data_IF_643083404267
#
_entry.id   IF_643083404267
#
_cell.length_a   1.000
_cell.length_b   1.000
_cell.length_c   1.000
_cell.angle_alpha   90.00
_cell.angle_beta   90.00
_cell.angle_gamma   90.00
#
_symmetry.space_group_name_H-M   'P 1'
#
loop_
_entity.id
_entity.type
_entity.pdbx_description
1 polymer ?
#
# COMPACT_ATOMS: atom_id res chain seq x y z
N UNK A 1 -9.67 -9.51 17.17
CA UNK A 1 -10.40 -8.64 15.59
C UNK A 1 -9.40 -9.20 14.65
N UNK A 2 -9.77 -9.48 13.26
CA UNK A 2 -8.73 -9.46 12.45
C UNK A 2 -8.87 -7.72 11.64
N UNK A 3 -7.23 -7.96 11.09
CA UNK A 3 -7.20 -6.27 10.44
C UNK A 3 -6.72 -6.89 9.30
N UNK A 4 -6.96 -5.69 8.17
CA UNK A 4 -6.47 -5.91 6.60
C UNK A 4 -5.42 -4.77 6.42
N UNK A 5 -4.91 -3.97 7.38
CA UNK A 5 -4.07 -2.91 6.31
C UNK A 5 -3.66 -2.99 5.19
N UNK A 6 -3.56 -2.38 4.17
CA UNK A 6 -3.00 -2.20 2.65
C UNK A 6 -2.52 -1.08 3.01
N UNK A 7 -1.38 -1.16 2.68
CA UNK A 7 -0.12 -0.26 3.40
C UNK A 7 0.48 0.21 2.47
N UNK A 8 -0.26 1.17 1.95
CA UNK A 8 0.12 1.83 1.06
C UNK A 8 1.59 3.36 1.77
N UNK A 9 2.36 3.28 0.67
CA UNK A 9 3.67 4.43 1.13
C UNK A 9 4.34 4.07 2.52
N UNK A 10 5.33 4.47 2.55
CA UNK A 10 6.80 3.90 3.90
C UNK A 10 6.44 4.42 5.00
N UNK A 11 6.18 5.92 5.29
CA UNK A 11 6.75 6.33 6.38
C UNK A 11 4.80 6.47 7.02
N UNK A 12 4.08 7.31 6.45
CA UNK A 12 2.88 7.22 6.96
C UNK A 12 2.33 6.16 7.02
N UNK A 13 2.35 4.92 6.12
CA UNK A 13 2.17 3.56 6.16
C UNK A 13 2.30 2.98 7.66
N UNK A 14 3.76 3.19 7.96
CA UNK A 14 4.58 2.42 8.93
C UNK A 14 4.37 3.22 10.32
N UNK A 15 3.83 4.52 10.32
CA UNK A 15 2.71 5.29 11.81
C UNK A 15 1.64 4.28 11.87
N UNK A 16 0.28 4.50 10.58
CA UNK A 16 -0.45 3.56 11.07
C UNK A 16 -0.50 2.32 11.35
N UNK A 17 0.51 1.73 10.65
CA UNK A 17 0.28 0.22 11.35
C UNK A 17 1.04 0.09 12.53
N UNK A 18 2.15 0.84 13.08
CA UNK A 18 2.58 0.71 14.58
C UNK A 18 1.08 0.86 15.38
N UNK A 19 0.07 2.30 15.05
CA UNK A 19 -1.07 2.48 16.29
C UNK A 19 -2.07 1.51 15.97
N UNK A 20 -2.20 1.01 14.54
CA UNK A 20 -2.98 -0.63 14.20
C UNK A 20 -2.22 -1.78 15.62
N UNK A 21 -1.60 -1.88 15.07
CA UNK A 21 -0.79 -3.26 15.98
C UNK A 21 -1.34 -2.97 17.46
N UNK A 22 -0.93 -1.73 18.03
CA UNK A 22 -1.21 -1.35 19.72
C UNK A 22 -2.33 -1.37 19.81
N UNK A 23 -3.22 -0.69 18.61
CA UNK A 23 -5.12 -0.96 18.87
C UNK A 23 -5.22 -2.67 18.86
N UNK A 24 -4.74 -3.35 18.26
CA UNK A 24 -5.31 -5.11 18.67
C UNK A 24 -4.70 -5.76 19.26
N UNK A 25 -3.40 -4.99 19.99
CA UNK A 25 -2.30 -5.48 20.69
C UNK A 25 -1.63 -6.70 20.15
N UNK A 26 -1.08 -6.89 18.71
CA UNK A 26 -0.14 -7.74 17.76
C UNK A 26 1.28 -7.15 18.19
N UNK A 27 2.04 -8.07 17.74
CA UNK A 27 3.36 -7.84 17.62
C UNK A 27 3.49 -7.60 15.91
N UNK A 28 4.67 -6.73 15.95
CA UNK A 28 4.91 -6.46 14.06
C UNK A 28 5.41 -7.45 13.34
N UNK A 29 6.43 -8.75 13.89
CA UNK A 29 6.45 -9.56 13.45
C UNK A 29 5.85 -10.53 12.90
N UNK A 30 4.95 -10.85 13.40
CA UNK A 30 3.99 -11.92 12.74
C UNK A 30 3.02 -11.01 11.66
N UNK A 31 2.58 -9.87 12.09
CA UNK A 31 1.71 -9.11 11.44
C UNK A 31 2.14 -8.80 9.48
N UNK A 32 3.58 -9.36 9.77
CA UNK A 32 4.26 -8.26 8.30
C UNK A 32 4.55 -9.94 7.26
N UNK A 33 4.48 -10.87 8.12
CA UNK A 33 4.01 -12.54 7.36
C UNK A 33 3.00 -12.20 6.94
N UNK A 34 2.36 -12.24 6.11
CA UNK A 34 0.69 -12.05 5.37
C UNK A 34 0.22 -12.06 4.15
N UNK A 35 1.63 -11.28 2.79
CA UNK A 35 1.49 -11.49 1.70
C UNK A 35 2.18 -12.81 1.25
N UNK A 36 2.21 -12.30 -0.31
CA UNK A 36 3.38 -13.50 -0.95
C UNK A 36 4.82 -13.41 -0.46
N UNK A 37 4.83 -14.65 0.30
CA UNK A 37 6.12 -15.08 0.69
C UNK A 37 7.63 -14.34 -0.02
N UNK A 38 7.22 -15.08 -1.24
CA UNK A 38 8.67 -13.96 -2.46
C UNK A 38 8.54 -12.96 -2.88
N UNK A 39 7.77 -11.69 -2.02
CA UNK A 39 7.14 -10.27 -2.19
C UNK A 39 8.94 -9.67 -1.78
N UNK A 40 9.45 -9.70 -0.43
CA UNK A 40 10.54 -9.25 -0.54
C UNK A 40 11.81 -9.44 -1.87
N UNK A 41 11.79 -10.57 -1.96
CA UNK A 41 12.69 -11.43 -3.50
C UNK A 41 12.41 -10.75 -4.57
N UNK A 42 10.80 -10.70 -5.06
CA UNK A 42 10.27 -10.21 -6.01
C UNK A 42 11.00 -8.49 -6.25
N UNK A 43 10.64 -7.93 -5.59
CA UNK A 43 10.82 -6.57 -5.13
C UNK A 43 12.47 -6.05 -5.48
N UNK A 44 13.43 -7.36 -5.41
CA UNK A 44 14.76 -6.88 -5.37
C UNK A 44 15.24 -7.29 -7.12
N UNK A 45 14.49 -8.64 -7.02
CA UNK A 45 14.77 -9.44 -8.85
C UNK A 45 13.77 -8.86 -9.79
N UNK A 46 14.38 -8.25 -11.00
CA UNK A 46 13.44 -8.40 -12.30
C UNK A 46 12.42 -9.19 -12.14
N UNK A 47 11.46 -8.67 -12.80
CA UNK A 47 10.19 -9.80 -13.48
C UNK A 47 11.13 -11.13 -14.27
N UNK A 48 11.92 -11.16 -14.95
CA UNK A 48 12.42 -11.90 -15.94
C UNK A 48 14.38 -12.22 -15.49
N UNK A 49 14.78 -11.57 -14.52
CA UNK A 49 15.75 -11.81 -14.02
C UNK A 49 16.11 -13.58 -13.15
N UNK A 50 17.59 -13.95 -13.27
CA UNK A 50 17.47 -15.08 -12.70
C UNK A 50 17.67 -15.35 -11.67
N UNK A 51 17.93 -14.35 -10.77
CA UNK A 51 17.54 -14.37 -9.29
C UNK A 51 15.61 -14.61 -8.70
N UNK A 52 14.75 -14.06 -9.87
CA UNK A 52 13.21 -14.10 -9.75
C UNK A 52 13.16 -15.44 -10.02
N UNK A 53 13.65 -16.46 -10.31
CA UNK A 53 13.85 -17.74 -10.44
C UNK A 53 13.94 -18.53 -9.26
N UNK A 54 15.42 -17.95 -8.37
CA UNK A 54 15.47 -18.59 -7.49
C UNK A 54 14.60 -18.06 -6.11
N UNK A 55 13.81 -16.97 -6.17
CA UNK A 55 12.96 -16.21 -5.36
C UNK A 55 11.60 -17.66 -5.01
N UNK A 56 11.66 -18.36 -6.27
CA UNK A 56 10.20 -19.50 -6.00
C UNK A 56 10.90 -20.78 -5.19
N UNK A 57 10.46 -21.05 -3.96
CA UNK A 57 10.69 -22.38 -3.00
C UNK A 57 11.17 -22.15 -1.57
N UNK A 58 10.92 -20.77 -1.36
CA UNK A 58 11.61 -20.16 0.21
C UNK A 58 9.86 -20.42 1.19
N UNK A 59 8.69 -20.63 0.26
CA UNK A 59 7.45 -20.51 0.41
C UNK A 59 6.50 -21.63 1.32
N UNK A 60 7.54 -22.13 2.44
CA UNK A 60 6.84 -22.92 3.49
C UNK A 60 7.48 -22.26 4.60
N UNK A 61 8.03 -21.57 4.92
CA UNK A 61 8.19 -20.90 6.27
C UNK A 61 7.50 -19.67 7.16
N UNK A 62 6.07 -20.18 6.34
CA UNK A 62 5.08 -19.30 7.40
C UNK A 62 4.93 -20.28 8.85
N UNK A 63 5.13 -21.56 8.64
CA UNK A 63 4.99 -22.77 9.63
C UNK A 63 6.03 -22.43 10.77
N UNK A 64 7.22 -22.24 10.25
CA UNK A 64 8.57 -21.72 10.85
C UNK A 64 9.06 -20.86 11.84
N UNK A 65 8.08 -19.94 12.15
CA UNK A 65 8.43 -18.73 12.04
C UNK A 65 7.91 -18.95 13.88
N UNK A 66 9.31 -19.24 14.90
CA UNK A 66 8.50 -19.68 16.16
C UNK A 66 7.56 -18.36 16.90
N UNK A 67 7.76 -17.40 17.23
CA UNK A 67 6.76 -16.74 17.42
C UNK A 67 5.67 -15.90 17.09
N UNK A 68 5.09 -16.75 15.83
CA UNK A 68 3.88 -16.74 15.63
C UNK A 68 3.07 -17.61 15.74
N UNK A 69 3.93 -18.64 16.25
CA UNK A 69 2.95 -19.94 16.98
C UNK A 69 1.46 -19.81 17.80
N UNK A 70 1.12 -18.37 17.81
CA UNK A 70 0.66 -18.18 18.94
C UNK A 70 -1.10 -17.67 18.79
N UNK A 71 -2.26 -18.44 19.19
CA UNK A 71 -3.11 -18.88 18.75
C UNK A 71 -4.18 -17.49 18.67
N UNK A 72 -4.00 -16.76 19.05
CA UNK A 72 -4.35 -15.12 18.81
C UNK A 72 -4.46 -15.17 17.25
N UNK A 73 -5.69 -14.45 17.26
CA UNK A 73 -5.80 -13.37 15.96
C UNK A 73 -4.81 -13.03 14.97
N UNK A 74 -4.37 -13.08 13.89
CA UNK A 74 -3.62 -12.71 13.29
C UNK A 74 -3.91 -11.20 12.15
N UNK A 75 -3.35 -10.20 11.63
CA UNK A 75 -3.44 -9.23 11.05
C UNK A 75 -2.65 -9.19 10.05
N UNK A 76 -2.88 -8.78 8.66
CA UNK A 76 -1.98 -8.40 7.53
C UNK A 76 -2.15 -6.77 7.54
N UNK A 77 -0.41 -5.95 8.22
CA UNK A 77 -0.31 -4.39 8.80
C UNK A 77 0.77 -4.17 7.68
N UNK A 78 1.23 -5.25 7.21
CA UNK A 78 2.90 -4.45 6.33
C UNK A 78 2.44 -4.55 4.80
N UNK A 79 3.94 -4.11 4.41
CA UNK A 79 3.71 -3.79 2.75
C UNK A 79 3.15 -5.28 2.08
N UNK A 80 3.58 -6.37 1.86
CA UNK A 80 3.03 -7.48 1.52
C UNK A 80 0.91 -7.80 0.97
N UNK A 81 0.68 -6.87 2.28
CA UNK A 81 -0.71 -6.72 2.14
C UNK A 81 -1.14 -5.72 0.99
N UNK A 82 -0.70 -5.00 0.13
CA UNK A 82 -0.71 -4.69 -0.96
C UNK A 82 -1.05 -5.74 -1.98
N UNK A 83 -0.49 -6.78 -2.08
CA UNK A 83 -0.55 -8.24 -2.64
C UNK A 83 -1.94 -8.61 -2.16
N UNK A 84 -2.09 -9.09 -1.52
CA UNK A 84 -3.45 -9.15 -1.45
C UNK A 84 -4.62 -8.90 -1.43
N UNK A 85 -4.95 -7.57 -1.34
CA UNK A 85 -6.03 -6.67 -2.30
C UNK A 85 -5.63 -7.09 -3.68
N UNK A 86 -4.48 -6.80 -3.89
CA UNK A 86 -4.52 -7.16 -5.18
C UNK A 86 -5.10 -8.20 -6.12
N UNK A 87 -4.56 -9.64 -5.72
CA UNK A 87 -4.74 -10.82 -5.76
C UNK A 87 -6.30 -10.66 -5.70
N UNK A 88 -7.05 -10.42 -4.39
CA UNK A 88 -8.18 -10.49 -4.09
C UNK A 88 -9.30 -9.90 -5.41
N UNK A 89 -9.23 -8.82 -5.58
CA UNK A 89 -9.80 -8.15 -7.01
C UNK A 89 -9.30 -8.54 -8.29
N UNK A 90 -8.16 -9.27 -8.19
CA UNK A 90 -7.87 -9.78 -9.62
C UNK A 90 -8.55 -10.77 -10.61
N UNK A 91 -8.93 -10.16 -11.81
CA UNK A 91 -9.59 -11.01 -12.44
C UNK A 91 -11.14 -11.38 -12.52
N UNK A 92 -11.79 -10.30 -11.18
CA UNK A 92 -13.41 -10.37 -10.65
C UNK A 92 -13.89 -9.36 -11.04
N UNK A 93 -15.17 -8.97 -11.66
CA UNK A 93 -15.95 -8.10 -11.89
C UNK A 93 -16.05 -7.81 -10.63
N UNK A 94 -15.46 -6.42 -10.68
CA UNK A 94 -16.24 -5.79 -9.39
C UNK A 94 -17.69 -4.99 -9.78
N UNK A 95 -18.75 -4.54 -9.09
CA UNK A 95 -19.59 -3.92 -9.33
C UNK A 95 -20.27 -2.83 -7.79
N UNK A 96 -21.11 -1.58 -7.95
CA UNK A 96 -21.40 -0.87 -7.06
C UNK A 96 -22.98 -0.61 -6.93
N UNK A 97 -23.19 -0.14 -5.86
CA UNK A 97 -24.99 -0.30 -5.55
C UNK A 97 -25.23 0.76 -6.06
N UNK A 98 -24.07 1.79 -6.21
CA UNK A 98 -24.71 2.93 -6.70
C UNK A 98 -23.61 4.32 -7.41
N UNK A 99 -23.93 4.45 -8.43
CA UNK A 99 -22.83 5.42 -9.47
C UNK A 99 -22.00 6.52 -8.65
N UNK A 100 -22.58 6.71 -7.54
CA UNK A 100 -21.55 7.65 -6.72
C UNK A 100 -20.95 6.81 -5.78
N UNK A 101 -19.38 6.86 -6.33
CA UNK A 101 -18.76 5.66 -6.05
C UNK A 101 -18.19 6.42 -4.12
N UNK A 102 -18.51 7.05 -4.14
CA UNK A 102 -18.45 7.85 -2.34
C UNK A 102 -19.72 7.54 -1.27
N UNK A 103 -20.41 6.42 -2.08
CA UNK A 103 -21.88 6.34 -1.05
C UNK A 103 -21.25 4.86 -0.29
N UNK A 104 -21.37 5.31 0.88
CA UNK A 104 -21.50 3.84 1.84
C UNK A 104 -21.93 2.77 1.17
N UNK A 105 -23.33 2.60 1.14
CA UNK A 105 -23.59 1.62 0.12
C UNK A 105 -23.06 0.67 -0.41
N UNK A 106 -21.80 1.50 -1.22
CA UNK A 106 -20.75 0.19 -2.18
C UNK A 106 -19.88 -0.33 -1.17
N UNK A 107 -19.98 -0.18 0.03
CA UNK A 107 -18.78 -1.32 0.92
C UNK A 107 -19.72 -2.25 0.94
N UNK A 108 -18.92 -3.29 0.54
CA UNK A 108 -19.08 -4.83 0.37
C UNK A 108 -19.42 -5.37 1.90
N UNK A 109 -20.49 -6.41 1.76
CA UNK A 109 -20.97 -6.76 3.11
C UNK A 109 -19.11 -7.69 3.49
N UNK A 110 -19.13 -8.05 4.89
CA UNK A 110 -18.29 -8.93 5.31
C UNK A 110 -17.53 -10.08 4.68
N UNK A 111 -18.87 -10.75 3.99
CA UNK A 111 -19.09 -12.22 3.66
C UNK A 111 -18.25 -11.68 1.96
N UNK A 112 -18.90 -11.14 1.75
CA UNK A 112 -18.30 -11.12 0.10
C UNK A 112 -16.66 -10.86 0.25
N UNK A 113 -16.57 -9.69 1.01
CA UNK A 113 -14.90 -9.52 1.32
C UNK A 113 -14.06 -10.50 1.80
N UNK A 114 -14.65 -11.52 2.76
CA UNK A 114 -13.82 -12.05 3.07
C UNK A 114 -13.73 -13.37 1.50
N UNK A 115 -14.95 -13.71 1.06
CA UNK A 115 -15.20 -14.64 -0.10
C UNK A 115 -13.88 -14.08 -0.98
N UNK A 116 -13.71 -12.88 -1.48
CA UNK A 116 -12.29 -12.36 -2.30
C UNK A 116 -11.29 -13.04 -1.71
N UNK A 117 -11.16 -12.49 -0.15
CA UNK A 117 -9.60 -12.46 0.12
C UNK A 117 -9.06 -13.82 0.77
N UNK A 118 -10.45 -15.27 0.78
CA UNK A 118 -10.07 -16.41 0.92
C UNK A 118 -9.30 -17.20 -0.15
N UNK A 119 -9.96 -16.44 -1.85
CA UNK A 119 -9.20 -16.93 -2.79
C UNK A 119 -7.84 -16.68 -2.72
N UNK A 120 -7.20 -15.69 -2.10
CA UNK A 120 -5.51 -15.28 -2.44
C UNK A 120 -4.89 -16.78 -1.82
N UNK A 121 -4.05 -17.29 -2.38
CA UNK A 121 -3.40 -18.07 -1.88
C UNK A 121 -2.34 -18.03 -0.36
N UNK A 122 -1.93 -16.86 0.11
CA UNK A 122 -1.07 -16.93 1.04
C UNK A 122 -1.77 -16.28 1.77
N UNK A 123 -3.42 -15.76 1.91
CA UNK A 123 -3.94 -14.79 2.99
C UNK A 123 -4.49 -16.05 3.88
N UNK A 124 -4.31 -17.13 3.65
CA UNK A 124 -4.53 -17.99 4.90
C UNK A 124 -3.46 -18.11 6.03
N UNK A 125 -2.59 -17.61 5.58
CA UNK A 125 -1.36 -17.33 7.05
C UNK A 125 -2.19 -16.68 8.33
N UNK A 126 -2.72 -15.69 7.97
CA UNK A 126 -3.31 -14.80 8.58
C UNK A 126 -4.89 -14.89 8.65
N UNK A 127 -5.70 -15.03 7.63
CA UNK A 127 -7.04 -15.56 7.98
C UNK A 127 -7.52 -16.80 7.35
N UNK A 128 -7.62 -17.94 8.54
CA UNK A 128 -7.67 -18.62 9.04
C UNK A 128 -9.09 -19.50 8.16
N UNK A 129 -9.22 -20.77 7.01
CA UNK A 129 -10.17 -20.96 7.04
C UNK A 129 -11.70 -21.02 8.05
N UNK A 130 -11.33 -21.13 9.40
CA UNK A 130 -12.40 -21.20 10.41
C UNK A 130 -12.68 -19.93 10.45
N UNK A 131 -12.29 -19.04 10.02
CA UNK A 131 -12.69 -17.91 10.17
C UNK A 131 -13.81 -17.38 9.63
N UNK A 132 -15.29 -18.32 9.71
CA UNK A 132 -16.66 -17.52 8.89
C UNK A 132 -17.59 -16.95 9.74
N UNK A 133 -18.34 -15.80 9.10
CA UNK A 133 -19.14 -15.40 9.69
C UNK A 133 -18.56 -14.52 10.38
N UNK A 134 -17.14 -13.65 10.61
CA UNK A 134 -16.45 -13.13 11.86
C UNK A 134 -16.19 -11.69 10.63
N UNK A 135 -15.81 -10.75 11.40
CA UNK A 135 -15.73 -9.07 10.44
C UNK A 135 -14.03 -9.12 10.21
N UNK A 136 -13.86 -8.78 9.42
CA UNK A 136 -12.25 -8.16 8.81
C UNK A 136 -12.23 -7.42 8.64
N UNK A 137 -11.69 -6.06 9.38
CA UNK A 137 -11.51 -4.33 8.97
C UNK A 137 -10.35 -4.29 8.04
N UNK A 138 -10.97 -3.92 6.79
CA UNK A 138 -10.16 -3.17 5.47
C UNK A 138 -9.69 -2.18 6.12
N UNK A 139 -8.91 -1.46 6.12
CA UNK A 139 -8.02 0.11 6.23
C UNK A 139 -6.80 0.43 5.16
N UNK A 140 -6.82 1.64 4.99
CA UNK A 140 -5.69 1.81 4.06
C UNK A 140 -5.51 3.41 4.42
N UNK A 141 -4.25 4.13 4.26
CA UNK A 141 -4.26 5.46 4.02
C UNK A 141 -3.11 6.14 2.99
N UNK A 142 -3.83 6.92 2.51
CA UNK A 142 -3.32 7.69 1.08
C UNK A 142 -3.04 8.80 1.24
N UNK A 143 -1.72 9.13 0.34
CA UNK A 143 -0.92 10.62 0.71
C UNK A 143 -1.23 10.92 -1.04
N UNK A 144 -1.42 12.36 -0.66
CA UNK A 144 -1.37 13.38 -2.35
C UNK A 144 -0.46 12.79 -2.87
N UNK A 145 -0.85 12.40 -4.05
CA UNK A 145 0.35 11.22 -5.36
C UNK A 145 1.37 12.47 -5.78
N UNK A 146 1.46 13.22 -5.71
CA UNK A 146 2.66 14.35 -6.43
C UNK A 146 3.72 14.32 -5.33
N UNK A 147 3.35 14.00 -4.01
CA UNK A 147 4.06 14.05 -2.99
C UNK A 147 4.33 13.18 -2.61
N UNK A 148 4.06 11.76 -2.56
CA UNK A 148 3.72 10.45 -2.16
C UNK A 148 5.37 10.41 -3.40
N UNK A 149 5.35 10.63 -4.77
CA UNK A 149 6.38 10.37 -5.86
C UNK A 149 7.64 11.60 -5.11
N UNK A 150 7.74 12.31 -4.86
CA UNK A 150 8.21 12.87 -4.16
C UNK A 150 9.06 12.31 -2.81
N UNK A 151 8.06 12.09 -1.85
CA UNK A 151 8.74 10.93 -0.77
C UNK A 151 9.38 10.25 -0.99
N UNK A 152 9.33 9.36 -1.99
CA UNK A 152 9.94 8.05 -2.29
C UNK A 152 11.10 8.71 -3.26
N UNK A 153 11.30 9.46 -3.69
CA UNK A 153 12.77 9.79 -4.17
C UNK A 153 13.36 10.11 -3.24
N UNK A 154 13.35 11.26 -2.30
CA UNK A 154 14.02 11.54 -1.25
C UNK A 154 14.24 10.44 -0.01
N UNK A 155 13.75 9.59 -0.29
CA UNK A 155 13.60 8.23 0.66
C UNK A 155 14.99 7.54 0.46
N UNK A 156 14.52 6.99 -0.73
CA UNK A 156 15.83 6.35 -1.20
C UNK A 156 17.27 6.46 -2.11
N UNK A 157 17.06 7.96 -1.49
CA UNK A 157 18.20 8.83 -2.31
C UNK A 157 18.53 10.00 -1.39
N UNK A 158 19.90 8.96 -0.30
CA UNK A 158 20.71 9.98 0.79
C UNK A 158 22.10 11.43 0.25
N UNK A 159 21.65 11.34 -1.22
CA UNK A 159 22.31 12.14 -2.22
C UNK A 159 21.45 12.60 -3.08
N UNK A 160 20.42 13.56 -2.59
CA UNK A 160 19.41 13.93 -3.88
C UNK A 160 19.84 15.35 -4.69
N UNK A 161 19.41 15.40 -5.65
CA UNK A 161 19.92 16.66 -6.10
C UNK A 161 18.64 16.91 -7.26
N UNK A 162 18.23 17.77 -7.53
CA UNK A 162 17.54 18.69 -8.47
C UNK A 162 17.38 17.91 -9.96
N UNK A 163 18.80 17.80 -10.64
CA UNK A 163 19.18 16.97 -11.19
C UNK A 163 18.54 15.36 -11.29
N UNK A 164 19.23 15.13 -10.18
CA UNK A 164 18.29 13.53 -10.59
C UNK A 164 17.28 13.65 -10.53
N UNK A 165 16.41 14.27 -9.27
CA UNK A 165 14.99 14.55 -9.23
C UNK A 165 14.02 14.87 -10.41
N UNK A 166 14.46 15.52 -11.11
CA UNK A 166 13.83 15.78 -12.34
C UNK A 166 14.13 14.70 -13.50
N UNK A 167 15.18 14.15 -13.59
CA UNK A 167 15.92 13.13 -14.20
C UNK A 167 14.77 11.92 -13.91
N UNK A 168 14.32 11.26 -12.52
CA UNK A 168 13.78 10.94 -12.10
C UNK A 168 12.49 10.80 -12.77
N UNK A 169 11.66 12.13 -12.68
CA UNK A 169 10.54 12.74 -12.82
C UNK A 169 10.16 12.35 -14.38
N UNK A 170 11.01 12.16 -15.34
CA UNK A 170 11.39 12.41 -17.10
C UNK A 170 11.33 10.86 -17.12
N UNK A 171 12.19 9.64 -16.28
CA UNK A 171 11.92 8.61 -16.10
C UNK A 171 10.69 7.96 -16.02
N UNK A 172 9.98 8.51 -14.86
CA UNK A 172 8.46 7.81 -14.68
C UNK A 172 7.35 8.30 -15.82
N UNK A 173 7.75 9.96 -16.10
CA UNK A 173 7.07 10.14 -17.45
C UNK A 173 6.91 9.28 -18.26
N UNK A 174 8.07 8.78 -18.79
CA UNK A 174 8.31 8.02 -20.25
C UNK A 174 7.64 6.43 -20.41
N UNK A 175 8.03 5.76 -18.67
CA UNK A 175 7.19 4.74 -18.10
C UNK A 175 4.99 5.09 -18.49
N UNK A 176 4.72 6.07 -18.02
CA UNK A 176 3.69 6.01 -17.37
C UNK A 176 2.59 6.71 -19.04
N UNK A 177 4.05 7.16 -19.88
CA UNK A 177 3.39 7.42 -21.23
C UNK A 177 3.04 6.26 -21.95
N UNK A 178 3.86 4.98 -21.58
CA UNK A 178 3.78 3.77 -22.79
C UNK A 178 5.15 4.03 -23.73
N UNK A 179 5.70 4.85 -23.56
CA UNK A 179 6.80 4.99 -23.86
C UNK A 179 8.08 3.82 -24.44
N UNK A 180 8.01 2.96 -23.65
CA UNK A 180 9.14 2.00 -23.33
C UNK A 180 8.38 0.55 -23.54
N UNK A 181 9.54 -0.36 -24.00
CA UNK A 181 10.03 -1.62 -23.93
C UNK A 181 10.57 -1.99 -22.64
N UNK A 182 10.68 -3.43 -22.60
CA UNK A 182 11.51 -3.80 -21.15
C UNK A 182 13.18 -3.69 -21.48
N UNK A 183 13.17 -3.98 -22.77
CA UNK A 183 14.69 -3.31 -22.87
C UNK A 183 15.14 -2.07 -22.76
N UNK A 184 14.47 -1.00 -22.69
CA UNK A 184 14.33 0.34 -22.82
C UNK A 184 14.41 0.67 -21.43
N UNK A 185 13.48 0.06 -20.24
CA UNK A 185 13.92 0.02 -19.36
C UNK A 185 14.99 -0.68 -18.46
N UNK A 186 15.72 -1.80 -18.88
CA UNK A 186 16.97 -2.57 -18.08
C UNK A 186 18.07 -1.90 -18.85
N UNK A 187 17.99 -0.79 -20.11
CA UNK A 187 19.31 -0.06 -20.15
C UNK A 187 19.39 1.05 -19.72
N UNK A 188 18.59 1.98 -18.84
CA UNK A 188 18.03 3.53 -18.02
C UNK A 188 17.71 2.58 -16.94
N UNK A 189 17.64 1.99 -16.23
CA UNK A 189 17.41 1.73 -14.75
C UNK A 189 18.55 2.03 -13.91
N UNK A 190 19.75 1.69 -14.65
CA UNK A 190 21.21 2.00 -13.94
C UNK A 190 21.00 3.80 -13.88
N UNK A 191 20.75 4.69 -14.60
CA UNK A 191 21.17 5.92 -14.72
C UNK A 191 20.03 6.35 -13.38
N UNK A 192 18.91 6.23 -12.38
CA UNK A 192 18.10 6.72 -11.79
C UNK A 192 17.96 5.63 -10.79
N UNK A 193 19.04 6.31 -9.76
CA UNK A 193 19.21 5.45 -8.29
C UNK A 193 17.67 5.17 -7.70
N UNK A 194 16.46 5.78 -7.80
CA UNK A 194 15.36 5.23 -7.31
C UNK A 194 14.73 4.49 -7.96
N UNK A 195 15.06 3.73 -9.36
CA UNK A 195 13.92 3.08 -10.35
C UNK A 195 14.81 1.21 -10.70
N UNK A 196 15.77 0.77 -9.15
CA UNK A 196 16.37 -0.16 -9.14
C UNK A 196 15.81 -1.54 -9.81
N UNK A 197 13.95 -1.48 -9.73
CA UNK A 197 13.69 -2.72 -10.55
C UNK A 197 11.88 -2.20 -11.50
N UNK A 198 11.31 -2.88 -11.79
CA UNK A 198 10.52 -2.65 -12.47
C UNK A 198 9.12 -2.38 -11.82
N UNK A 199 9.50 -3.37 -10.60
CA UNK A 199 8.53 -2.98 -9.16
C UNK A 199 8.80 -1.88 -8.47
N UNK A 200 10.16 -1.54 -8.23
CA UNK A 200 10.03 -0.22 -7.63
C UNK A 200 9.56 0.98 -8.27
N UNK A 201 9.90 0.82 -9.97
CA UNK A 201 9.53 1.97 -10.88
C UNK A 201 7.91 2.54 -10.58
N UNK A 202 7.36 0.92 -10.70
CA UNK A 202 5.43 0.82 -10.19
C UNK A 202 5.19 1.51 -9.14
N UNK A 203 6.20 0.87 -8.14
CA UNK A 203 5.54 1.42 -6.69
C UNK A 203 6.11 2.93 -6.37
N UNK A 204 6.86 3.55 -7.25
CA UNK A 204 7.01 4.78 -7.15
C UNK A 204 5.95 5.63 -7.82
N UNK A 205 5.79 5.15 -8.80
CA UNK A 205 4.83 6.31 -9.89
C UNK A 205 3.39 6.01 -9.86
N UNK A 206 3.25 4.69 -9.53
CA UNK A 206 2.20 3.84 -9.83
C UNK A 206 0.81 2.95 -8.88
N UNK A 207 1.45 3.12 -7.50
CA UNK A 207 1.19 2.15 -6.48
C UNK A 207 -0.29 1.81 -6.41
N UNK A 208 -1.21 2.81 -6.37
CA UNK A 208 -2.53 2.74 -6.62
C UNK A 208 -3.34 2.18 -7.16
N UNK A 209 -2.75 2.34 -8.41
CA UNK A 209 -3.04 1.94 -9.69
C UNK A 209 -3.35 0.13 -9.98
N UNK A 210 -1.81 -0.02 -9.60
CA UNK A 210 -0.87 -1.39 -10.00
C UNK A 210 -1.97 -2.26 -9.31
N UNK A 211 -1.85 -1.75 -7.61
CA UNK A 211 -2.16 -2.84 -6.50
C UNK A 211 -3.96 -2.85 -6.30
N UNK A 212 -4.51 -1.34 -6.49
CA UNK A 212 -5.92 -1.30 -6.17
C UNK A 212 -6.87 -1.89 -7.55
N UNK A 213 -6.37 -2.08 -8.95
CA UNK A 213 -6.89 -2.70 -10.23
C UNK A 213 -6.08 -2.73 -11.16
N UNK A 214 -5.48 -3.23 -10.63
CA UNK A 214 -3.91 -3.47 -12.11
C UNK A 214 -3.61 -2.93 -13.05
N UNK A 215 -2.95 -1.94 -12.70
CA UNK A 215 -3.21 -0.56 -13.61
C UNK A 215 -4.38 -0.02 -14.39
N UNK A 216 -5.64 -0.28 -14.09
CA UNK A 216 -6.98 0.20 -14.12
C UNK A 216 -7.38 1.31 -13.69
N UNK A 217 -7.58 2.38 -13.57
CA UNK A 217 -8.61 3.60 -12.75
C UNK A 217 -9.85 3.08 -12.61
N UNK A 218 -10.07 2.49 -13.28
CA UNK A 218 -11.92 2.49 -13.13
C UNK A 218 -11.83 1.15 -11.70
N UNK A 219 -11.02 0.32 -11.87
CA UNK A 219 -11.02 -1.07 -10.91
C UNK A 219 -10.23 -0.79 -10.23
N UNK A 220 -9.55 0.50 -10.12
CA UNK A 220 -8.95 0.67 -8.63
C UNK A 220 -10.12 1.81 -7.64
N UNK A 221 -10.82 2.48 -8.60
CA UNK A 221 -11.89 3.21 -7.93
C UNK A 221 -13.25 2.80 -7.30
N UNK A 222 -13.21 1.94 -7.83
CA UNK A 222 -14.37 0.59 -7.42
C UNK A 222 -13.79 -0.06 -6.49
N UNK A 223 -12.49 -0.67 -6.34
CA UNK A 223 -11.87 -1.62 -5.28
C UNK A 223 -11.47 -0.42 -4.14
N UNK A 224 -11.47 0.60 -4.42
CA UNK A 224 -11.27 1.81 -3.07
C UNK A 224 -12.45 2.26 -2.48
N UNK A 225 -13.46 2.06 -2.80
CA UNK A 225 -15.31 2.14 -2.78
C UNK A 225 -15.77 0.80 -2.20
N UNK A 226 -15.73 -0.13 -2.54
CA UNK A 226 -16.22 -1.55 -2.21
C UNK A 226 -15.29 -2.32 -1.17
N UNK A 227 -14.02 -2.09 -0.87
CA UNK A 227 -13.53 -2.83 -0.14
C UNK A 227 -12.57 -2.42 1.37
N UNK A 228 -12.72 -1.13 1.17
CA UNK A 228 -12.35 -0.68 3.07
C UNK A 228 -13.40 -0.05 3.36
N UNK A 229 -12.95 -0.21 5.19
CA UNK A 229 -14.27 0.17 5.99
C UNK A 229 -13.85 1.47 6.12
N UNK A 230 -12.17 2.22 5.45
CA UNK A 230 -11.55 3.39 6.24
C UNK A 230 -10.39 3.50 5.26
N UNK A 231 -10.51 4.60 4.64
CA UNK A 231 -9.43 5.30 3.76
C UNK A 231 -8.90 6.26 4.70
N UNK A 232 -8.10 6.45 5.41
CA UNK A 232 -7.05 7.69 5.96
C UNK A 232 -6.33 8.61 4.66
N UNK A 233 -6.17 9.38 5.50
CA UNK A 233 -5.07 10.49 4.73
C UNK A 233 -4.04 11.05 5.31
N UNK A 234 -2.59 10.83 4.35
CA UNK A 234 -2.09 11.38 5.62
C UNK A 234 -1.89 13.23 5.60
N UNK A 235 -2.44 13.88 4.87
CA UNK A 235 -2.39 15.06 5.32
C UNK A 235 -3.30 15.58 6.05
N UNK A 236 -4.19 14.91 6.69
CA UNK A 236 -4.95 14.79 8.26
C UNK A 236 -4.54 13.46 9.07
N UNK A 237 -3.30 13.41 9.21
CA UNK A 237 -3.23 11.99 10.34
C UNK A 237 -3.76 12.09 11.10
N UNK A 238 -3.67 13.28 12.20
CA UNK A 238 -4.60 12.96 13.34
C UNK A 238 -5.64 12.92 13.26
N UNK A 239 -6.32 13.24 12.53
CA UNK A 239 -8.10 13.05 11.94
C UNK A 239 -7.70 11.21 11.95
N UNK A 240 -7.60 11.10 10.96
CA UNK A 240 -7.18 10.03 10.37
C UNK A 240 -7.09 8.73 11.53
N UNK A 241 -5.80 8.88 12.32
CA UNK A 241 -5.70 8.04 13.21
C UNK A 241 -6.72 8.28 14.28
N UNK A 242 -7.46 9.24 14.91
CA UNK A 242 -8.50 9.20 15.48
C UNK A 242 -9.88 8.58 14.80
N UNK A 243 -10.01 8.87 14.36
CA UNK A 243 -11.26 8.04 12.84
C UNK A 243 -11.04 6.07 13.43
N UNK A 244 -9.95 6.30 12.97
CA UNK A 244 -9.00 4.25 12.95
C UNK A 244 -9.53 4.09 14.41
N UNK A 245 -9.18 4.78 15.25
CA UNK A 245 -9.12 4.36 16.86
C UNK A 245 -11.03 4.22 16.56
N UNK A 246 -11.74 4.95 16.35
CA UNK A 246 -13.05 5.08 16.56
C UNK A 246 -14.14 3.52 15.80
N UNK A 247 -13.03 3.17 14.45
CA UNK A 247 -13.38 1.99 14.03
C UNK A 247 -13.32 0.92 14.75
N UNK A 248 -12.31 0.73 15.90
CA UNK A 248 -11.93 -0.02 16.62
C UNK A 248 -12.77 -0.46 17.76
N UNK A 249 -13.45 0.60 18.25
CA UNK A 249 -14.66 1.06 19.06
C UNK A 249 -13.65 1.75 20.65
N UNK A 250 -12.51 2.75 20.40
CA UNK A 250 -11.79 3.02 21.61
C UNK A 250 -11.87 4.17 21.57
N UNK A 251 -12.01 4.74 22.35
CA UNK A 251 -12.39 5.95 23.32
C UNK A 251 -10.97 7.33 22.92
N UNK A 252 -11.34 8.55 22.55
CA UNK A 252 -10.30 9.53 22.40
C UNK A 252 -8.96 9.11 23.53
N UNK A 253 -9.07 9.12 24.58
CA UNK A 253 -8.37 8.92 25.83
C UNK A 253 -7.65 8.02 25.33
N UNK A 254 -7.73 6.85 24.75
CA UNK A 254 -7.09 5.33 24.53
C UNK A 254 -6.53 5.64 23.47
N UNK A 255 -7.01 6.20 22.41
CA UNK A 255 -5.98 6.70 21.24
C UNK A 255 -4.67 7.65 21.17
N UNK A 256 -4.99 8.47 22.08
CA UNK A 256 -4.06 9.01 22.74
C UNK A 256 -3.13 8.71 23.52
N UNK A 257 -3.46 8.22 24.24
CA UNK A 257 -2.67 6.71 24.64
C UNK A 257 -1.37 5.91 23.76
N UNK A 258 -2.20 5.33 23.18
CA UNK A 258 -1.67 5.04 22.12
C UNK A 258 -0.37 5.28 21.25
N UNK A 259 -1.23 6.79 21.09
CA UNK A 259 -0.28 8.09 20.60
C UNK A 259 1.35 8.18 21.59
N UNK A 260 1.23 8.45 22.42
CA UNK A 260 2.29 8.71 23.37
C UNK A 260 3.51 7.27 23.35
N UNK A 261 2.91 6.40 23.13
CA UNK A 261 3.23 4.80 23.16
C UNK A 261 3.80 4.37 21.92
N UNK A 262 3.91 5.13 21.11
CA UNK A 262 4.20 4.97 19.42
C UNK A 262 5.69 5.75 19.16
N UNK A 263 6.64 5.31 19.21
CA UNK A 263 7.59 5.95 18.79
C UNK A 263 7.54 7.12 17.80
N UNK A 264 7.85 8.43 17.88
CA UNK A 264 7.57 9.63 16.81
C UNK A 264 8.61 9.14 15.96
N UNK A 265 8.07 8.66 14.85
CA UNK A 265 8.24 8.06 13.40
C UNK A 265 9.24 8.75 13.14
N UNK A 266 10.47 8.36 12.92
CA UNK A 266 11.91 9.31 11.89
C UNK A 266 11.07 10.36 10.82
N UNK A 267 10.74 11.80 11.30
CA UNK A 267 10.53 12.79 10.32
C UNK A 267 11.61 12.61 9.14
N UNK A 268 11.30 11.92 8.11
CA UNK A 268 12.42 11.94 6.90
C UNK A 268 11.62 12.90 6.08
N UNK A 269 12.05 14.26 6.54
CA UNK A 269 12.19 15.54 5.32
C UNK A 269 12.57 16.53 6.06
N UNK A 270 13.87 17.06 6.55
CA UNK A 270 14.44 18.22 6.25
C UNK A 270 15.10 18.45 5.04
N UNK A 271 15.10 17.36 4.52
CA UNK A 271 16.31 17.79 3.19
C UNK A 271 15.77 17.66 1.80
N UNK A 272 14.31 18.18 1.84
CA UNK A 272 13.45 17.95 0.70
C UNK A 272 13.68 19.01 0.32
N UNK A 273 13.93 19.25 -1.43
CA UNK A 273 13.65 20.28 -2.12
C UNK A 273 12.38 20.86 -2.13
N UNK A 274 12.37 22.11 -2.84
CA UNK A 274 10.85 22.55 -3.33
C UNK A 274 10.72 22.36 -4.56
N UNK A 275 9.65 22.43 -4.72
CA UNK A 275 9.10 22.17 -6.73
C UNK A 275 9.86 23.34 -6.86
N UNK A 276 10.41 22.99 -8.38
CA UNK A 276 10.43 23.56 -9.41
C UNK A 276 9.01 23.73 -10.43
N UNK A 277 8.58 24.45 -11.06
CA UNK A 277 7.90 24.78 -12.03
C UNK A 277 7.37 22.94 -13.22
N UNK A 278 9.08 23.01 -13.96
CA UNK A 278 8.88 21.68 -14.60
C UNK A 278 8.96 20.16 -13.69
N UNK A 279 9.07 20.18 -12.24
CA UNK A 279 9.18 19.48 -11.15
C UNK A 279 7.68 18.75 -11.18
N UNK A 280 7.38 20.09 -10.34
CA UNK A 280 5.53 20.06 -10.58
C UNK A 280 4.77 19.56 -11.77
N UNK A 281 4.93 20.06 -12.72
CA UNK A 281 4.49 19.93 -14.22
C UNK A 281 4.47 18.08 -14.75
N UNK A 282 6.01 17.59 -14.50
CA UNK A 282 6.44 16.25 -14.54
C UNK A 282 5.56 15.29 -13.29
N UNK A 283 5.63 15.45 -11.93
CA UNK A 283 5.10 14.75 -11.37
C UNK A 283 3.57 14.77 -11.66
N UNK A 284 2.92 16.23 -11.32
CA UNK A 284 0.85 16.30 -12.49
C UNK A 284 0.83 15.07 -13.35
N UNK A 285 1.74 14.97 -13.95
CA UNK A 285 1.34 13.97 -15.43
C UNK A 285 1.53 12.75 -14.71
N UNK A 286 2.63 12.10 -13.85
CA UNK A 286 3.16 10.88 -13.59
C UNK A 286 2.20 10.34 -12.77
N UNK A 287 1.17 11.38 -11.62
CA UNK A 287 0.60 10.90 -10.78
C UNK A 287 -1.13 11.42 -11.26
N UNK A 288 -1.14 11.73 -12.26
CA UNK A 288 -2.58 11.85 -12.89
C UNK A 288 -3.52 10.58 -12.57
N UNK A 289 -3.89 9.41 -12.69
CA UNK A 289 -4.72 8.57 -12.40
C UNK A 289 -4.28 8.45 -10.66
N UNK A 290 -3.15 8.15 -9.83
CA UNK A 290 -3.07 8.49 -8.63
C UNK A 290 -4.13 9.69 -7.96
N UNK A 291 -4.29 10.77 -8.48
CA UNK A 291 -5.02 12.16 -8.05
C UNK A 291 -6.27 11.83 -7.97
N UNK A 292 -6.99 11.08 -9.40
CA UNK A 292 -8.09 10.85 -9.28
C UNK A 292 -8.64 9.92 -8.15
N UNK A 293 -7.98 9.04 -7.76
CA UNK A 293 -7.91 7.30 -6.69
C UNK A 293 -7.54 8.12 -5.88
N UNK A 294 -6.77 9.45 -5.13
CA UNK A 294 -7.26 10.04 -3.98
C UNK A 294 -8.22 11.03 -3.93
N UNK A 295 -8.33 11.55 -4.74
CA UNK A 295 -9.83 12.71 -4.90
C UNK A 295 -10.93 11.82 -4.12
N UNK A 296 -11.13 10.81 -4.92
CA UNK A 296 -11.99 9.14 -4.56
C UNK A 296 -11.87 8.93 -2.96
N UNK A 297 -10.36 9.19 -2.46
CA UNK A 297 -10.12 8.87 -0.77
C UNK A 297 -10.86 9.98 -0.23
N UNK A 298 -10.64 11.10 -0.49
CA UNK A 298 -10.64 12.20 0.19
C UNK A 298 -12.25 12.54 0.42
N UNK A 299 -12.91 11.98 -0.57
CA UNK A 299 -14.48 12.10 -0.38
C UNK A 299 -15.05 10.61 0.48
N UNK A 300 -14.61 9.38 0.72
CA UNK A 300 -14.58 8.86 1.17
C UNK A 300 -14.04 8.06 2.69
N UNK A 301 -13.45 9.82 3.21
CA UNK A 301 -12.88 9.98 4.66
C UNK A 301 -13.70 11.34 5.35
#
# INVERSE_FOLDING_TARGET
MHSLFVKFHKVAGTTWQLYLLRMIGEYYDCSSLCGNPDWVCEQKAGPNSPEAASCKGQSDSWAAVPFCQDPRPRSCTAHPSTDVIREAVSGQTLAVANSDLSDLRNLYSDEKRLELLARVPWARSWLPSTFIQKRVRLTTILREPTERLRSYYYYDNAYSSREGFGGFLRFCRDYVAGNWTLEQFERQKSLFRGAKSLAILRRSCCEYERYLGEESLEKSLVTLSTMFDLVGLQEKMDESLVTLGRLYGLTPHEVAEIGRSVPPDCNSNSDKLDWTEEELRLAGYVSSKSLEIYKLGQQLF
#
